data_IF_262987857072
#
_entry.id   IF_262987857072
#
_cell.length_a   1.000
_cell.length_b   1.000
_cell.length_c   1.000
_cell.angle_alpha   90.00
_cell.angle_beta   90.00
_cell.angle_gamma   90.00
#
_symmetry.space_group_name_H-M   'P 1'
#
loop_
_entity.id
_entity.type
_entity.pdbx_description
1 polymer ?
#
# COMPACT_ATOMS: atom_id res chain seq x y z
N UNK A 1 37.15 -1.52 -10.50
CA UNK A 1 36.48 -1.14 -9.29
C UNK A 1 35.05 -1.84 -9.80
N UNK A 2 34.53 -3.33 -8.79
CA UNK A 2 33.44 -3.46 -9.33
C UNK A 2 32.41 -2.86 -9.33
N UNK A 3 31.60 -2.10 -9.89
CA UNK A 3 30.44 -0.89 -9.66
C UNK A 3 29.16 -1.95 -9.22
N UNK A 4 28.90 -1.67 -8.20
CA UNK A 4 27.52 -2.78 -7.28
C UNK A 4 26.44 -2.62 -8.23
N UNK A 5 26.10 -3.32 -8.41
CA UNK A 5 24.53 -2.98 -9.26
C UNK A 5 23.36 -3.01 -7.91
N UNK A 6 23.57 -3.69 -6.83
CA UNK A 6 22.98 -3.27 -5.86
C UNK A 6 23.40 -3.38 -4.75
N UNK A 7 22.72 -2.68 -3.18
CA UNK A 7 23.20 -2.64 -1.83
C UNK A 7 23.25 -4.09 -1.47
N UNK A 8 23.92 -4.06 -0.43
CA UNK A 8 24.27 -5.53 0.12
C UNK A 8 23.26 -5.48 1.14
N UNK A 9 23.27 -4.90 1.80
CA UNK A 9 22.05 -5.16 3.01
C UNK A 9 20.95 -4.16 3.48
N UNK A 10 20.25 -4.31 4.22
CA UNK A 10 19.14 -3.50 4.47
C UNK A 10 18.45 -3.31 5.58
N UNK A 11 18.68 -2.28 6.40
CA UNK A 11 18.50 -2.44 7.64
C UNK A 11 16.79 -1.74 8.12
N UNK A 12 16.49 -2.67 8.83
CA UNK A 12 15.03 -2.72 9.11
C UNK A 12 14.70 -1.58 10.19
N UNK A 13 13.27 -1.01 10.37
CA UNK A 13 12.74 -0.15 11.16
C UNK A 13 12.82 -0.79 12.49
N UNK A 14 13.33 -1.77 13.08
CA UNK A 14 14.04 -2.86 14.34
C UNK A 14 15.19 -2.85 14.42
N UNK A 15 15.93 -2.35 13.57
CA UNK A 15 17.40 -1.85 13.97
C UNK A 15 18.18 -3.30 13.22
N UNK A 16 17.10 -4.02 13.19
CA UNK A 16 18.52 -5.26 12.43
C UNK A 16 18.41 -5.10 10.91
N UNK A 17 19.81 -5.77 10.75
CA UNK A 17 20.16 -5.85 9.32
C UNK A 17 20.30 -7.24 8.59
N UNK A 18 19.64 -7.13 7.39
CA UNK A 18 20.00 -8.27 6.45
C UNK A 18 20.29 -8.18 5.52
N UNK A 19 20.68 -9.40 4.56
CA UNK A 19 21.03 -9.37 3.23
C UNK A 19 20.07 -8.66 2.21
N UNK A 20 20.70 -7.84 1.49
CA UNK A 20 19.40 -6.96 0.55
C UNK A 20 19.48 -8.60 -0.58
N UNK A 21 17.93 -8.01 -1.31
CA UNK A 21 17.37 -9.05 -1.76
C UNK A 21 16.65 -8.25 -2.83
N UNK A 22 17.10 -8.43 -4.39
CA UNK A 22 16.38 -8.02 -5.38
C UNK A 22 15.03 -8.95 -5.51
N UNK A 23 15.30 -10.08 -5.44
CA UNK A 23 13.71 -11.01 -5.62
C UNK A 23 12.75 -10.59 -5.09
N UNK A 24 13.26 -9.94 -3.48
CA UNK A 24 11.85 -9.53 -2.59
C UNK A 24 11.59 -8.23 -3.03
N UNK A 25 12.73 -7.55 -3.51
CA UNK A 25 11.92 -6.06 -4.15
C UNK A 25 11.36 -6.31 -5.61
N UNK A 26 11.77 -7.07 -6.51
CA UNK A 26 10.86 -7.35 -7.70
C UNK A 26 9.31 -7.82 -7.52
N UNK A 27 8.94 -8.72 -6.18
CA UNK A 27 8.11 -9.49 -6.08
C UNK A 27 7.02 -8.26 -5.36
N UNK A 28 7.53 -7.49 -4.94
CA UNK A 28 7.15 -6.16 -4.16
C UNK A 28 6.72 -5.06 -5.37
N UNK A 29 7.26 -4.34 -6.42
CA UNK A 29 7.06 -4.10 -7.24
C UNK A 29 5.82 -4.77 -8.22
N UNK A 30 6.01 -6.03 -8.61
CA UNK A 30 5.33 -6.83 -9.21
C UNK A 30 3.83 -6.62 -8.67
N UNK A 31 3.69 -6.99 -6.90
CA UNK A 31 2.41 -6.57 -6.71
C UNK A 31 1.83 -5.30 -6.82
N UNK A 32 2.59 -4.18 -6.87
CA UNK A 32 2.12 -2.85 -6.48
C UNK A 32 2.00 -2.43 -8.06
N UNK A 33 2.33 -3.19 -8.71
CA UNK A 33 1.49 -3.09 -10.47
C UNK A 33 0.68 -3.63 -10.50
N UNK A 34 0.24 -4.73 -10.07
CA UNK A 34 -0.63 -5.26 -10.41
C UNK A 34 -2.15 -4.84 -9.47
N UNK A 35 -1.63 -4.20 -8.47
CA UNK A 35 -2.68 -3.56 -8.05
C UNK A 35 -3.20 -2.39 -8.74
N UNK A 36 -2.29 -2.23 -9.76
CA UNK A 36 -2.66 -0.84 -10.64
C UNK A 36 -3.33 -1.18 -11.92
N UNK A 37 -3.13 -2.64 -11.79
CA UNK A 37 -3.54 -3.06 -13.83
C UNK A 37 -2.66 -2.86 -14.48
N UNK A 38 -1.36 -2.77 -14.32
CA UNK A 38 0.21 -2.91 -14.78
C UNK A 38 1.07 -4.57 -14.85
N UNK A 39 0.26 -5.10 -15.99
CA UNK A 39 1.02 -6.51 -16.05
C UNK A 39 1.81 -6.85 -17.17
N UNK A 40 3.20 -5.72 -16.59
CA UNK A 40 4.12 -6.25 -17.53
C UNK A 40 5.27 -6.57 -17.03
N UNK A 41 5.88 -7.82 -17.23
CA UNK A 41 6.69 -8.75 -16.54
C UNK A 41 8.54 -7.89 -17.16
N UNK A 42 8.72 -7.10 -18.48
CA UNK A 42 9.70 -6.35 -18.56
C UNK A 42 9.86 -5.16 -18.00
N UNK A 43 8.76 -4.31 -17.74
CA UNK A 43 8.79 -2.94 -16.51
C UNK A 43 9.38 -3.16 -15.14
N UNK A 44 8.58 -4.61 -14.91
CA UNK A 44 9.04 -4.81 -13.37
C UNK A 44 10.69 -4.92 -13.68
N UNK A 45 11.26 -5.99 -14.25
CA UNK A 45 12.28 -5.76 -13.76
C UNK A 45 13.62 -4.53 -14.26
N UNK A 46 13.00 -3.79 -15.14
CA UNK A 46 13.72 -2.35 -15.76
C UNK A 46 13.14 -1.82 -14.13
N UNK A 47 12.36 -1.40 -13.48
CA UNK A 47 11.53 -0.38 -12.81
C UNK A 47 13.17 -1.05 -11.52
N UNK A 48 12.88 -2.53 -11.21
CA UNK A 48 13.95 -2.78 -10.46
C UNK A 48 15.15 -2.49 -10.30
N UNK A 49 15.50 -2.57 -11.79
CA UNK A 49 17.15 -2.30 -11.72
C UNK A 49 17.43 -1.00 -11.62
N UNK A 50 16.47 0.07 -11.82
CA UNK A 50 16.78 1.28 -11.90
C UNK A 50 16.51 1.95 -10.27
N UNK A 51 15.49 1.08 -9.67
CA UNK A 51 16.05 1.22 -8.33
C UNK A 51 17.51 0.46 -7.55
N UNK A 52 18.08 -0.74 -7.97
CA UNK A 52 18.86 -0.55 -7.32
C UNK A 52 20.15 0.13 -7.77
N UNK A 53 19.99 0.69 -9.23
CA UNK A 53 21.08 1.33 -9.52
C UNK A 53 21.07 3.29 -8.59
N UNK A 54 19.94 3.75 -8.58
CA UNK A 54 19.76 4.78 -7.65
C UNK A 54 20.28 4.07 -6.10
N UNK A 55 19.58 2.66 -5.69
CA UNK A 55 19.89 2.43 -4.30
C UNK A 55 21.42 2.79 -3.86
N UNK A 56 22.10 2.09 -4.85
CA UNK A 56 23.62 2.20 -5.20
C UNK A 56 24.62 3.49 -5.24
N UNK A 57 23.94 4.25 -5.64
CA UNK A 57 24.53 5.83 -6.00
C UNK A 57 24.42 6.80 -4.62
N UNK A 58 23.04 6.24 -3.54
CA UNK A 58 22.81 6.99 -2.73
C UNK A 58 23.17 6.09 -0.78
N UNK A 59 23.22 4.63 -0.78
CA UNK A 59 23.22 3.71 0.01
C UNK A 59 24.23 2.28 -0.57
N UNK A 60 25.05 2.48 -1.30
CA UNK A 60 26.22 1.43 -1.52
C UNK A 60 26.16 -0.13 -0.88
N UNK A 61 26.01 0.26 0.69
CA UNK A 61 26.47 -0.66 1.57
C UNK A 61 25.17 -1.22 2.54
N UNK A 62 24.89 -0.72 3.18
CA UNK A 62 23.43 -0.90 3.64
C UNK A 62 22.26 0.41 3.51
N UNK A 63 21.31 0.05 2.92
CA UNK A 63 20.19 0.41 2.41
C UNK A 63 18.96 0.79 3.59
N UNK A 64 18.39 1.64 4.27
CA UNK A 64 17.38 1.75 4.97
C UNK A 64 15.96 1.65 4.82
N UNK A 65 14.88 0.91 5.07
CA UNK A 65 13.72 0.63 4.78
C UNK A 65 13.11 1.99 4.07
N UNK A 66 13.49 3.11 5.00
CA UNK A 66 12.88 4.38 4.05
C UNK A 66 13.36 4.98 2.76
N UNK A 67 14.73 4.82 2.91
CA UNK A 67 15.56 4.67 1.90
C UNK A 67 15.06 4.21 0.46
N UNK A 68 14.62 2.67 0.68
CA UNK A 68 14.20 1.64 -0.22
C UNK A 68 12.88 2.47 -0.70
N UNK A 69 12.44 2.58 -0.11
CA UNK A 69 10.88 3.56 -0.24
C UNK A 69 10.90 4.60 -1.37
N UNK A 70 11.41 5.25 -0.63
CA UNK A 70 11.90 6.85 -1.23
C UNK A 70 12.47 6.28 -2.64
N UNK A 71 13.17 5.78 -3.40
CA UNK A 71 13.51 5.46 -4.37
C UNK A 71 12.79 4.97 -5.05
N UNK A 72 12.16 3.60 -4.85
CA UNK A 72 11.06 2.95 -5.66
C UNK A 72 9.73 4.04 -5.65
N UNK A 73 9.17 4.45 -4.91
CA UNK A 73 8.24 6.16 -5.20
C UNK A 73 8.57 6.88 -6.15
N UNK A 74 10.19 7.18 -6.22
CA UNK A 74 10.78 8.47 -7.36
C UNK A 74 10.64 7.92 -8.49
N UNK A 75 11.10 6.30 -8.60
CA UNK A 75 11.33 5.64 -9.74
C UNK A 75 9.85 5.35 -10.41
N UNK A 76 9.06 5.14 -9.56
CA UNK A 76 7.59 4.64 -10.21
C UNK A 76 7.00 5.88 -10.94
N UNK A 77 7.35 7.52 -10.06
CA UNK A 77 6.34 8.54 -10.68
C UNK A 77 7.24 8.69 -12.09
N UNK A 78 8.44 8.54 -12.31
CA UNK A 78 9.67 8.88 -13.13
C UNK A 78 8.92 8.00 -14.45
N UNK A 79 8.84 6.87 -14.17
CA UNK A 79 8.20 5.90 -15.18
C UNK A 79 6.68 6.04 -15.53
N UNK A 80 6.13 7.22 -15.53
CA UNK A 80 4.64 8.08 -15.45
C UNK A 80 3.66 7.12 -15.08
N UNK A 81 4.10 6.32 -13.51
CA UNK A 81 3.38 5.46 -13.20
C UNK A 81 2.60 5.88 -11.38
N UNK A 82 2.20 7.11 -11.42
CA UNK A 82 1.78 7.87 -10.33
C UNK A 82 1.00 7.16 -9.54
N UNK A 83 -0.32 6.21 -9.89
CA UNK A 83 -0.86 5.14 -9.09
C UNK A 83 -0.06 4.28 -8.27
N UNK A 84 1.08 3.36 -9.48
CA UNK A 84 1.87 2.61 -8.86
C UNK A 84 2.79 3.57 -7.84
N UNK A 85 3.25 4.46 -7.34
CA UNK A 85 4.00 5.11 -6.67
C UNK A 85 3.03 5.60 -5.34
N UNK A 86 1.65 5.67 -5.37
CA UNK A 86 0.55 5.96 -4.86
C UNK A 86 0.24 4.83 -3.54
N UNK A 87 0.46 3.96 -4.57
CA UNK A 87 0.14 2.00 -4.19
C UNK A 87 1.29 1.89 -3.38
N UNK A 88 2.86 1.94 -4.22
CA UNK A 88 3.86 1.41 -3.33
C UNK A 88 3.81 2.10 -1.96
N UNK A 89 3.83 3.51 -2.06
CA UNK A 89 3.67 4.41 -0.59
C UNK A 89 2.50 3.46 0.46
N UNK A 90 1.56 3.32 -0.33
CA UNK A 90 -0.08 2.88 0.69
C UNK A 90 0.16 1.17 1.12
N UNK A 91 1.14 0.27 -0.08
CA UNK A 91 1.48 -1.20 0.10
C UNK A 91 1.89 -1.37 1.58
N UNK A 92 2.38 -0.39 2.56
CA UNK A 92 2.92 -0.21 3.92
C UNK A 92 1.74 -0.62 4.88
N UNK A 93 0.50 -1.01 4.09
CA UNK A 93 -0.69 -1.63 4.42
C UNK A 93 -0.20 -3.10 4.76
N UNK A 94 0.94 -3.07 5.16
CA UNK A 94 1.30 -4.39 5.68
C UNK A 94 1.24 -4.28 6.69
N UNK A 95 -0.33 -4.75 7.48
CA UNK A 95 -0.71 -5.18 9.01
C UNK A 95 0.05 -6.54 8.83
N UNK A 96 0.88 -6.90 9.55
CA UNK A 96 1.72 -7.74 9.89
C UNK A 96 0.23 -8.74 10.85
N UNK A 97 0.53 -9.87 10.81
CA UNK A 97 -0.57 -10.93 11.27
C UNK A 97 -1.94 -10.70 10.87
N UNK A 98 -2.27 -9.90 10.02
CA UNK A 98 -4.06 -10.03 9.62
C UNK A 98 -4.34 -11.44 9.15
N UNK A 99 -5.33 -11.87 9.87
CA UNK A 99 -6.19 -13.29 9.97
C UNK A 99 -7.31 -13.33 8.95
N UNK A 100 -7.50 -12.12 8.73
CA UNK A 100 -8.79 -11.82 7.56
C UNK A 100 -7.92 -11.61 5.92
N UNK A 101 -8.90 -12.93 5.55
CA UNK A 101 -8.66 -12.87 3.82
C UNK A 101 -9.40 -12.94 3.11
N UNK A 102 -10.43 -12.99 3.11
CA UNK A 102 -11.73 -12.60 2.31
C UNK A 102 -12.78 -11.93 2.31
N UNK A 103 -13.22 -11.04 1.34
CA UNK A 103 -14.40 -10.32 1.32
C UNK A 103 -15.60 -10.84 0.61
N UNK A 104 -16.63 -11.24 1.30
CA UNK A 104 -17.80 -11.77 0.64
C UNK A 104 -18.66 -10.14 0.06
N UNK A 105 -18.80 -10.07 -1.53
CA UNK A 105 -19.76 -9.30 -2.14
C UNK A 105 -21.12 -8.99 -2.03
N UNK A 106 -21.78 -8.18 -2.82
CA UNK A 106 -22.92 -8.11 -2.43
C UNK A 106 -23.45 -8.86 -3.14
N UNK A 107 -23.01 -9.27 -4.03
CA UNK A 107 -23.65 -10.90 -5.05
C UNK A 107 -23.35 -12.16 -4.43
N UNK A 108 -22.90 -12.16 -3.00
CA UNK A 108 -21.89 -13.78 -2.40
C UNK A 108 -20.99 -13.85 -3.11
N UNK A 109 -20.55 -13.01 -4.27
CA UNK A 109 -18.77 -14.13 -4.40
C UNK A 109 -17.87 -13.90 -3.56
N UNK A 110 -17.09 -14.27 -3.16
CA UNK A 110 -15.74 -14.23 -2.53
C UNK A 110 -14.19 -13.43 -2.96
N UNK A 111 -14.25 -13.08 -2.83
CA UNK A 111 -12.93 -12.16 -3.61
C UNK A 111 -11.51 -12.05 -2.50
N UNK A 112 -10.06 -11.84 -2.33
CA UNK A 112 -9.47 -11.43 -1.64
C UNK A 112 -9.03 -10.15 -0.65
N UNK A 113 -8.81 -10.14 0.25
CA UNK A 113 -8.64 -9.16 1.53
C UNK A 113 -7.93 -8.66 1.08
N UNK A 114 -8.14 -6.84 0.41
CA UNK A 114 -7.17 -5.90 -0.64
C UNK A 114 -7.34 -4.52 0.55
N UNK A 115 -6.80 -4.68 1.73
CA UNK A 115 -6.48 -2.92 2.77
C UNK A 115 -6.38 -2.04 1.47
N UNK A 116 -5.87 -2.12 0.52
CA UNK A 116 -5.61 -1.35 -0.52
C UNK A 116 -6.93 -0.82 -1.33
N UNK A 117 -8.09 -1.31 -1.33
CA UNK A 117 -9.19 -0.95 -1.76
C UNK A 117 -9.93 -0.16 -1.00
N UNK A 118 -9.94 -0.05 0.59
CA UNK A 118 -10.48 0.34 1.33
C UNK A 118 -9.64 1.45 1.02
N UNK A 119 -8.71 1.81 1.40
CA UNK A 119 -7.63 3.28 1.08
C UNK A 119 -8.24 3.79 -0.21
N UNK A 120 -7.84 3.56 -1.48
CA UNK A 120 -8.34 3.76 -2.49
C UNK A 120 -9.41 4.50 -2.53
N UNK A 121 -10.79 3.88 -2.38
CA UNK A 121 -12.22 4.12 -1.41
C UNK A 121 -11.87 5.29 -0.54
N UNK A 122 -11.22 5.60 0.88
CA UNK A 122 -11.30 6.53 1.51
C UNK A 122 -10.54 7.65 0.61
N UNK A 123 -9.19 7.24 0.28
CA UNK A 123 -8.52 8.55 -0.82
C UNK A 123 -9.45 9.24 -1.60
N UNK A 124 -10.40 8.57 -2.45
CA UNK A 124 -11.04 9.28 -3.40
C UNK A 124 -11.82 10.23 -2.32
N UNK A 125 -12.62 10.07 -1.17
CA UNK A 125 -13.47 10.95 -0.02
C UNK A 125 -12.40 11.75 0.38
N UNK A 126 -11.50 11.75 0.41
CA UNK A 126 -10.84 12.64 1.00
C UNK A 126 -10.40 14.12 0.19
N UNK A 127 -10.10 13.50 -1.58
CA UNK A 127 -9.89 14.40 -2.41
C UNK A 127 -11.19 15.50 -2.52
N UNK A 128 -12.53 14.22 -2.64
CA UNK A 128 -13.74 15.08 -2.70
C UNK A 128 -14.38 16.18 -1.96
N UNK A 129 -13.07 15.68 -0.61
CA UNK A 129 -13.51 16.84 0.66
C UNK A 129 -12.30 17.80 0.41
N UNK A 130 -11.70 17.99 -0.41
CA UNK A 130 -10.16 18.81 -0.92
C UNK A 130 -9.40 18.65 0.16
N UNK A 131 -9.42 17.71 0.35
CA UNK A 131 -8.21 17.37 1.35
C UNK A 131 -7.09 16.43 1.32
N UNK A 132 -6.08 16.55 0.73
CA UNK A 132 -4.77 16.35 0.08
C UNK A 132 -3.44 15.04 1.33
N UNK A 133 -3.96 15.24 2.14
CA UNK A 133 -3.26 14.07 3.61
C UNK A 133 -3.67 12.56 3.54
N UNK A 134 -2.67 12.13 2.16
CA UNK A 134 -2.61 10.86 2.03
C UNK A 134 -1.87 10.35 3.18
N UNK A 135 -0.99 10.52 4.95
CA UNK A 135 -0.64 10.09 5.55
C UNK A 135 -2.12 9.68 6.61
N UNK A 136 -3.19 10.71 6.67
CA UNK A 136 -3.88 10.51 7.50
C UNK A 136 -4.99 9.50 7.12
N UNK A 137 -5.56 9.43 5.44
CA UNK A 137 -5.60 7.97 5.06
C UNK A 137 -5.54 6.89 5.38
N UNK A 138 -4.22 7.09 5.45
CA UNK A 138 -3.22 5.43 5.39
C UNK A 138 -3.63 5.11 7.01
N UNK A 139 -3.27 5.83 7.89
CA UNK A 139 -3.18 6.11 9.04
C UNK A 139 -4.78 5.36 9.47
N UNK A 140 -5.99 6.04 9.03
CA UNK A 140 -7.05 5.28 9.11
C UNK A 140 -7.72 4.17 8.74
N UNK A 141 -6.89 3.84 7.27
CA UNK A 141 -7.09 2.76 6.65
C UNK A 141 -6.76 1.65 7.45
N UNK A 142 -5.28 2.10 8.20
CA UNK A 142 -5.04 0.68 9.35
C UNK A 142 -6.22 0.52 10.48
N UNK A 143 -6.53 1.35 11.06
CA UNK A 143 -7.30 1.43 12.29
C UNK A 143 -8.94 0.42 11.65
N UNK A 144 -9.70 1.03 10.19
CA UNK A 144 -10.25 -0.01 9.56
C UNK A 144 -10.21 -1.44 9.54
N UNK A 145 -9.11 -1.49 8.76
CA UNK A 145 -8.41 -3.23 8.88
C UNK A 145 -7.82 -3.83 10.32
N UNK A 146 -7.49 -2.85 11.22
CA UNK A 146 -7.15 -3.45 12.67
C UNK A 146 -8.27 -4.12 13.41
N UNK A 147 -9.51 -3.64 12.94
CA UNK A 147 -11.07 -3.41 13.62
C UNK A 147 -11.93 -4.17 12.84
N UNK A 148 -11.55 -4.67 11.59
CA UNK A 148 -12.21 -5.81 10.79
C UNK A 148 -11.51 -7.17 11.09
N UNK A 149 -10.01 -6.68 11.56
CA UNK A 149 -9.44 -8.21 11.66
C UNK A 149 -9.37 -9.14 13.02
N UNK A 150 -9.76 -7.66 13.90
CA UNK A 150 -10.10 -8.25 15.13
C UNK A 150 -11.44 -8.61 15.11
N UNK A 151 -12.33 -8.44 14.35
CA UNK A 151 -13.88 -8.77 15.00
C UNK A 151 -14.01 -10.44 13.51
N UNK A 152 -13.64 -10.20 12.83
CA UNK A 152 -13.45 -11.31 11.91
C UNK A 152 -12.21 -12.11 11.87
N UNK A 153 -11.56 -12.46 12.67
CA UNK A 153 -9.87 -13.58 12.73
C UNK A 153 -10.12 -14.66 11.55
N UNK A 154 -10.14 -14.60 10.90
CA UNK A 154 -9.71 -15.75 10.10
C UNK A 154 -11.74 -15.92 8.95
N UNK A 155 -12.03 -15.30 9.23
CA UNK A 155 -13.55 -15.56 8.73
C UNK A 155 -13.66 -14.44 7.63
N UNK A 156 -14.92 -14.70 6.49
CA UNK A 156 -14.74 -13.70 5.54
C UNK A 156 -15.62 -12.49 6.09
N UNK A 157 -15.29 -11.38 5.44
CA UNK A 157 -15.90 -10.24 6.24
C UNK A 157 -16.70 -10.06 5.11
N UNK A 158 -18.14 -9.69 5.10
CA UNK A 158 -19.11 -8.98 4.18
C UNK A 158 -18.67 -7.69 3.71
N UNK A 159 -18.51 -7.08 2.56
CA UNK A 159 -18.50 -6.15 1.87
C UNK A 159 -19.06 -4.73 2.69
N UNK A 160 -20.35 -4.60 2.94
CA UNK A 160 -21.16 -3.64 3.46
C UNK A 160 -20.24 -3.69 5.32
N UNK A 161 -20.00 -4.54 5.88
CA UNK A 161 -19.62 -4.46 7.43
C UNK A 161 -18.02 -3.35 7.04
N UNK A 162 -17.12 -3.94 5.77
CA UNK A 162 -16.20 -3.00 5.57
C UNK A 162 -15.98 -1.43 5.73
N UNK A 163 -17.76 -0.95 5.03
CA UNK A 163 -17.77 0.14 4.78
C UNK A 163 -18.52 0.77 5.96
N UNK A 164 -19.20 0.03 6.84
CA UNK A 164 -19.68 0.78 8.51
C UNK A 164 -18.47 1.22 9.42
N UNK A 165 -17.25 -0.17 8.98
CA UNK A 165 -16.04 0.28 9.77
C UNK A 165 -15.19 1.09 9.74
N UNK A 166 -15.42 1.58 8.28
CA UNK A 166 -15.20 2.89 7.01
C UNK A 166 -15.51 4.19 7.83
N UNK A 167 -16.81 4.29 7.85
CA UNK A 167 -17.90 5.30 8.13
C UNK A 167 -17.49 5.70 9.78
N UNK A 168 -17.65 4.39 10.49
CA UNK A 168 -16.89 4.76 11.93
C UNK A 168 -15.61 5.45 12.45
N UNK A 169 -14.57 4.91 11.53
CA UNK A 169 -13.10 5.35 11.84
C UNK A 169 -13.72 6.53 11.13
N UNK A 170 -13.68 7.21 10.36
CA UNK A 170 -13.70 8.24 9.52
C UNK A 170 -14.52 9.73 10.97
N UNK A 171 -15.82 9.25 10.96
CA UNK A 171 -16.65 9.94 12.31
C UNK A 171 -15.96 9.88 13.32
N UNK A 172 -15.15 8.82 13.94
CA UNK A 172 -14.53 8.53 15.34
C UNK A 172 -13.22 9.42 15.22
N UNK A 173 -12.68 9.77 14.30
CA UNK A 173 -11.42 10.35 13.86
C UNK A 173 -12.08 12.10 13.82
N UNK A 174 -13.12 12.37 13.74
CA UNK A 174 -13.69 13.88 13.59
C UNK A 174 -12.92 14.38 12.15
N UNK A 175 -13.81 13.59 11.26
CA UNK A 175 -13.62 13.74 10.10
C UNK A 175 -15.33 13.65 8.93
N UNK A 176 -15.91 14.50 9.81
CA UNK A 176 -17.17 14.58 9.50
C UNK A 176 -17.32 14.55 8.04
N UNK A 177 -16.56 15.54 6.94
CA UNK A 177 -16.75 16.21 5.88
C UNK A 177 -15.98 14.81 4.76
N UNK A 178 -15.05 14.06 5.24
CA UNK A 178 -15.26 13.04 4.69
C UNK A 178 -15.75 11.94 4.78
N UNK A 179 -16.46 11.59 5.69
CA UNK A 179 -17.09 10.58 5.94
C UNK A 179 -18.67 10.92 5.12
N UNK A 180 -19.12 12.31 4.79
CA UNK A 180 -20.24 12.58 4.22
C UNK A 180 -19.64 12.33 2.59
N UNK A 181 -18.69 12.34 2.10
CA UNK A 181 -18.16 11.71 0.57
C UNK A 181 -18.49 10.80 0.67
N UNK A 182 -17.73 9.53 1.59
CA UNK A 182 -17.50 8.09 1.16
C UNK A 182 -19.13 7.47 1.24
N UNK A 183 -20.06 8.14 2.18
CA UNK A 183 -21.28 7.47 2.24
C UNK A 183 -21.91 8.21 0.68
N UNK A 184 -21.87 9.16 0.45
CA UNK A 184 -21.92 9.46 -1.04
C UNK A 184 -21.72 8.86 -2.02
N UNK A 185 -19.96 8.18 -1.88
CA UNK A 185 -19.97 7.18 -3.43
C UNK A 185 -20.68 5.41 -2.96
N UNK A 186 -21.28 5.56 -1.84
CA UNK A 186 -22.26 4.46 -1.43
C UNK A 186 -23.29 4.20 -2.32
N UNK A 187 -23.91 5.50 -2.59
CA UNK A 187 -24.77 5.16 -3.11
C UNK A 187 -25.16 5.85 -4.96
N UNK A 188 -23.85 6.12 -5.08
CA UNK A 188 -23.63 6.92 -6.80
C UNK A 188 -22.85 5.37 -7.44
#
# INVERSE_FOLDING_TARGET
MSSRSEPTYVRKKSGHVVRFSRKKLAGSIKRTLGHVNVEDKHLTDRITRDICAELCRISPVTADADKIRGAVIRILKKNKIPGAAECYDCVFLHIKGLKVKTVIKRSGKREEFEPYKIFKSMRKSFRDAGIEDGKTCERLTKEVVRLIDRKYPGKPVPVEVIKEYTEYVLVKNKMPQVARHYILHRYM
#
